data_IF_322648244883
#
_entry.id   IF_322648244883
#
_cell.length_a   1.000
_cell.length_b   1.000
_cell.length_c   1.000
_cell.angle_alpha   90.00
_cell.angle_beta   90.00
_cell.angle_gamma   90.00
#
_symmetry.space_group_name_H-M   'P 1'
#
loop_
_entity.id
_entity.type
_entity.pdbx_description
1 polymer ?
#
# COMPACT_ATOMS: atom_id res chain seq x y z
N UNK A 1 -7.63 -2.26 -10.32
CA UNK A 1 -7.53 -3.41 -9.30
C UNK A 1 -8.16 -4.78 -9.72
N UNK A 2 -7.19 -5.92 -9.17
CA UNK A 2 -8.36 -7.17 -10.19
C UNK A 2 -9.10 -7.92 -8.68
N UNK A 3 -10.17 -8.47 -9.63
CA UNK A 3 -11.14 -9.31 -8.23
C UNK A 3 -10.59 -10.42 -7.51
N UNK A 4 -9.24 -10.87 -7.56
CA UNK A 4 -8.86 -11.27 -6.61
C UNK A 4 -7.91 -10.29 -5.76
N UNK A 5 -7.35 -9.05 -5.86
CA UNK A 5 -6.70 -8.73 -5.13
C UNK A 5 -7.10 -8.28 -3.48
N UNK A 6 -6.71 -8.49 -2.74
CA UNK A 6 -7.08 -7.80 -1.31
C UNK A 6 -6.77 -6.48 -0.91
N UNK A 7 -8.10 -5.82 -0.96
CA UNK A 7 -8.26 -4.32 -0.63
C UNK A 7 -8.37 -3.54 0.40
N UNK A 8 -7.47 -2.83 0.50
CA UNK A 8 -7.43 -2.50 2.44
C UNK A 8 -7.94 -0.52 2.30
N UNK A 9 -8.68 -0.14 3.20
CA UNK A 9 -8.58 1.13 2.99
C UNK A 9 -7.94 1.56 4.32
N UNK A 10 -7.20 2.90 4.26
CA UNK A 10 -6.36 3.02 5.35
C UNK A 10 -6.80 5.11 6.04
N UNK A 11 -7.23 5.27 6.74
CA UNK A 11 -7.17 6.73 7.31
C UNK A 11 -5.80 6.73 8.14
N UNK A 12 -5.55 7.96 7.06
CA UNK A 12 -4.07 8.01 7.01
C UNK A 12 -3.59 10.10 7.08
N UNK A 13 -2.74 10.14 8.07
CA UNK A 13 -2.28 11.18 8.74
C UNK A 13 -0.88 11.48 8.54
N UNK A 14 -0.99 12.31 7.38
CA UNK A 14 0.75 13.06 6.72
C UNK A 14 0.98 13.86 7.57
N UNK A 15 2.97 13.68 7.93
CA UNK A 15 2.78 14.61 8.25
C UNK A 15 2.97 16.26 7.96
N UNK A 16 2.63 16.98 8.35
CA UNK A 16 2.96 18.50 7.61
C UNK A 16 4.01 18.42 6.82
N UNK A 17 3.36 18.92 5.45
CA UNK A 17 4.70 19.35 4.18
C UNK A 17 4.71 17.56 3.18
N UNK A 18 4.48 16.89 4.04
CA UNK A 18 3.95 15.21 3.36
C UNK A 18 2.91 15.28 2.16
N UNK A 19 2.69 15.04 0.89
CA UNK A 19 1.84 14.80 0.34
C UNK A 19 0.99 13.64 0.87
N UNK A 20 -0.45 13.54 0.58
CA UNK A 20 -1.08 12.57 0.60
C UNK A 20 -1.07 10.82 -0.19
N UNK A 21 -0.50 11.32 -1.55
CA UNK A 21 0.05 10.61 -2.78
C UNK A 21 1.22 10.28 -2.09
N UNK A 22 2.01 10.83 -1.29
CA UNK A 22 3.44 9.73 -1.12
C UNK A 22 3.65 9.14 0.34
N UNK A 23 2.14 9.96 1.29
CA UNK A 23 1.72 8.70 2.38
C UNK A 23 1.45 7.46 2.26
N UNK A 24 0.44 7.70 1.15
CA UNK A 24 -0.32 6.91 0.64
C UNK A 24 0.60 5.53 -0.15
N UNK A 25 1.27 6.32 -1.19
CA UNK A 25 2.46 5.04 -1.82
C UNK A 25 3.70 4.75 -0.94
N UNK A 26 3.68 5.17 0.58
CA UNK A 26 4.42 4.36 1.56
C UNK A 26 4.23 3.21 2.08
N UNK A 27 2.50 3.99 2.61
CA UNK A 27 2.38 2.62 3.29
C UNK A 27 2.28 1.63 2.06
N UNK A 28 1.73 1.42 1.06
CA UNK A 28 1.59 0.15 0.09
C UNK A 28 3.03 -0.24 0.03
N UNK A 29 3.89 0.61 -0.24
CA UNK A 29 5.35 0.18 -0.78
C UNK A 29 6.04 -0.66 0.92
N UNK A 30 5.98 -0.36 1.72
CA UNK A 30 6.29 -0.99 3.26
C UNK A 30 5.66 -2.13 3.64
N UNK A 31 3.92 -1.94 3.12
CA UNK A 31 3.38 -3.32 3.54
C UNK A 31 3.09 -4.46 2.52
N UNK A 32 3.95 -3.98 1.52
CA UNK A 32 4.11 -5.03 0.58
C UNK A 32 6.04 -5.63 -0.35
N UNK A 33 6.71 -4.45 -0.47
CA UNK A 33 7.63 -4.66 -1.00
C UNK A 33 8.89 -3.88 -1.20
N UNK A 34 8.33 -2.90 -0.96
CA UNK A 34 9.48 -1.91 -0.91
C UNK A 34 9.96 -1.55 0.48
N UNK A 35 11.11 -0.62 0.39
CA UNK A 35 12.09 -0.09 1.39
C UNK A 35 12.09 1.41 1.20
N UNK A 36 12.70 1.72 1.64
CA UNK A 36 13.44 3.18 1.91
C UNK A 36 14.48 4.20 0.93
N UNK A 37 15.16 2.35 0.24
CA UNK A 37 16.41 3.14 -1.08
C UNK A 37 16.28 2.00 -1.75
N UNK A 38 16.44 2.19 -2.93
CA UNK A 38 16.43 1.42 -4.11
C UNK A 38 17.03 0.43 -3.93
N UNK A 39 16.61 -0.92 -4.11
CA UNK A 39 17.62 -2.30 -4.31
C UNK A 39 17.60 -2.83 -5.75
N UNK A 40 18.52 -3.52 -5.90
CA UNK A 40 18.96 -3.90 -7.25
C UNK A 40 18.35 -4.71 -7.24
N UNK A 41 18.03 -5.92 -6.57
CA UNK A 41 17.50 -7.11 -6.26
C UNK A 41 15.64 -7.24 -6.94
N UNK A 42 15.37 -5.70 -6.92
CA UNK A 42 13.43 -5.94 -7.62
C UNK A 42 14.03 -6.27 -9.02
N UNK A 43 15.13 -6.28 -9.75
CA UNK A 43 15.40 -7.02 -10.95
C UNK A 43 15.57 -7.85 -11.25
N UNK A 44 15.23 -9.09 -10.12
CA UNK A 44 15.57 -10.65 -10.08
C UNK A 44 13.95 -11.18 -9.93
N UNK A 45 13.06 -9.96 -9.78
CA UNK A 45 11.72 -10.46 -9.52
C UNK A 45 10.96 -9.55 -10.40
N UNK A 46 9.74 -9.49 -10.20
CA UNK A 46 8.44 -8.74 -11.38
C UNK A 46 7.72 -7.68 -10.28
N UNK A 47 8.61 -6.56 -9.95
CA UNK A 47 7.51 -5.44 -8.97
C UNK A 47 6.39 -5.37 -9.66
N UNK A 48 5.98 -5.38 -10.91
CA UNK A 48 4.26 -4.89 -11.43
C UNK A 48 3.86 -6.21 -11.23
N UNK A 49 3.96 -7.29 -11.07
CA UNK A 49 3.06 -8.45 -10.50
C UNK A 49 3.02 -8.36 -8.50
N UNK A 50 4.36 -8.39 -8.10
CA UNK A 50 4.23 -8.29 -6.50
C UNK A 50 3.97 -7.11 -5.72
N UNK A 51 4.35 -6.00 -6.24
CA UNK A 51 3.83 -4.28 -5.91
C UNK A 51 2.36 -4.12 -5.22
N UNK A 52 2.23 -4.00 -3.87
CA UNK A 52 1.12 -2.90 -3.32
C UNK A 52 1.04 -1.69 -4.03
N UNK A 53 -0.20 -0.90 -4.47
CA UNK A 53 -0.86 0.05 -4.75
C UNK A 53 -1.68 0.67 -4.52
N UNK A 54 -1.55 1.94 -3.60
CA UNK A 54 -2.35 3.16 -3.40
C UNK A 54 -2.80 3.34 -4.88
N UNK A 55 -4.22 3.05 -4.96
CA UNK A 55 -4.86 2.86 -6.36
C UNK A 55 -5.98 4.43 -6.10
N UNK A 56 -6.50 4.55 -4.55
CA UNK A 56 -7.13 5.80 -4.72
C UNK A 56 -7.05 6.44 -3.66
N UNK A 57 -7.35 8.23 -3.68
CA UNK A 57 -6.87 8.44 -2.12
C UNK A 57 -8.11 9.75 -2.35
N UNK A 58 -9.21 9.97 -1.39
CA UNK A 58 -10.34 10.48 -0.99
C UNK A 58 -9.51 11.25 0.30
N UNK A 59 -10.24 12.63 0.39
CA UNK A 59 -10.01 13.63 1.54
C UNK A 59 -11.17 13.10 2.24
N UNK A 60 -11.30 12.81 3.94
CA UNK A 60 -12.02 12.55 4.79
C UNK A 60 -12.91 13.89 5.30
N UNK A 61 -13.88 13.94 5.03
CA UNK A 61 -15.04 15.15 4.78
C UNK A 61 -14.98 15.64 6.35
N UNK A 62 -15.02 16.85 6.97
CA UNK A 62 -14.90 17.38 8.32
C UNK A 62 -13.35 17.05 8.73
N UNK A 63 -12.45 16.58 7.80
CA UNK A 63 -11.12 16.96 8.64
C UNK A 63 -10.32 17.48 7.84
N UNK A 64 -8.95 18.19 7.72
CA UNK A 64 -8.52 18.89 7.82
C UNK A 64 -7.02 18.59 6.66
N UNK A 65 -6.69 17.52 7.40
CA UNK A 65 -5.46 17.09 6.86
C UNK A 65 -5.49 15.42 7.06
N UNK A 66 -6.80 14.92 7.01
CA UNK A 66 -6.70 13.25 6.99
C UNK A 66 -7.83 12.70 5.20
N UNK A 67 -7.27 11.62 5.26
CA UNK A 67 -7.49 10.99 4.21
C UNK A 67 -7.78 9.57 4.35
N UNK A 68 -8.64 8.57 3.20
CA UNK A 68 -8.87 7.24 2.84
C UNK A 68 -7.96 7.26 1.81
N UNK A 69 -6.83 6.41 1.89
CA UNK A 69 -6.05 5.20 1.11
C UNK A 69 -6.74 4.16 0.43
N UNK A 70 -6.69 4.00 -0.41
CA UNK A 70 -6.98 2.50 -0.61
C UNK A 70 -5.92 2.00 -1.41
N UNK A 71 -5.46 0.37 -0.83
CA UNK A 71 -4.37 -0.14 -1.43
C UNK A 71 -4.71 -1.30 -1.88
N UNK A 72 -4.74 -1.68 -2.97
CA UNK A 72 -4.25 -3.03 -3.40
C UNK A 72 -3.15 -3.90 -3.19
N UNK A 73 -3.54 -5.28 -2.70
CA UNK A 73 -2.18 -6.64 -2.21
C UNK A 73 -2.64 -7.49 -3.52
N UNK A 74 -1.36 -7.57 -4.47
CA UNK A 74 -1.55 -8.81 -5.13
C UNK A 74 -2.10 -10.25 -4.11
N UNK A 75 -3.21 -10.97 -4.55
CA UNK A 75 -3.32 -12.86 -3.65
C UNK A 75 -2.18 -13.13 -3.41
N UNK A 76 -1.21 -13.39 -4.42
CA UNK A 76 0.15 -14.16 -4.55
C UNK A 76 1.09 -13.49 -3.18
N UNK A 77 0.74 -12.37 -2.89
CA UNK A 77 1.74 -12.29 -1.64
C UNK A 77 1.15 -12.92 0.14
N UNK A 78 0.29 -13.74 0.03
CA UNK A 78 -0.50 -14.17 0.99
C UNK A 78 -0.08 -15.12 1.37
N UNK A 79 -0.11 -15.95 2.94
CA UNK A 79 0.35 -17.21 2.86
C UNK A 79 -1.88 -18.23 3.16
N UNK A 80 -1.99 -19.37 2.66
CA UNK A 80 -3.08 -19.70 2.61
C UNK A 80 -3.62 -20.48 3.70
N UNK A 81 -5.06 -19.15 4.12
CA UNK A 81 -5.00 -19.80 5.80
C UNK A 81 -4.80 -19.03 7.06
N UNK A 82 -3.66 -18.09 6.63
CA UNK A 82 -2.41 -17.55 7.68
C UNK A 82 -2.98 -16.18 8.22
N UNK A 83 -4.53 -15.72 8.92
CA UNK A 83 -4.45 -14.73 9.21
C UNK A 83 -3.04 -14.05 10.11
N UNK A 84 -2.61 -14.58 10.69
CA UNK A 84 -1.15 -13.91 11.15
C UNK A 84 -0.37 -13.19 9.86
N UNK A 85 0.00 -13.88 8.91
CA UNK A 85 0.48 -13.75 7.67
C UNK A 85 0.02 -12.35 6.94
N UNK A 86 -1.01 -12.34 7.20
CA UNK A 86 -2.20 -11.21 6.14
C UNK A 86 -2.46 -9.74 7.18
N UNK A 87 -1.73 -10.12 8.74
CA UNK A 87 -1.45 -8.79 9.35
C UNK A 87 0.20 -9.23 10.07
N UNK A 88 0.84 -9.63 8.96
CA UNK A 88 2.21 -8.98 9.45
C UNK A 88 2.66 -8.06 8.13
#
# INVERSE_FOLDING_TARGET
>A
TKDTDILAAFRVTPQPGVPAEEAGAAVAAESSTGTWTTVWTDGLTSLDRYKGRCYHIEAVVGEENQYICYVAYPLDLFEEGSVTNMFT
#
